data_IF_561370268995
#
_entry.id   IF_561370268995
#
_cell.length_a   1.000
_cell.length_b   1.000
_cell.length_c   1.000
_cell.angle_alpha   90.00
_cell.angle_beta   90.00
_cell.angle_gamma   90.00
#
_symmetry.space_group_name_H-M   'P 1'
#
loop_
_entity.id
_entity.type
_entity.pdbx_description
1 polymer ?
#
# COMPACT_ATOMS: atom_id res chain seq x y z
N UNK A 1 -13.70 41.44 -2.88
CA UNK A 1 -12.04 41.22 -2.32
C UNK A 1 -11.70 40.27 -3.23
N UNK A 2 -11.01 40.94 -3.62
CA UNK A 2 -10.11 40.32 -5.01
C UNK A 2 -8.81 39.48 -4.64
N UNK A 3 -8.93 38.12 -4.62
CA UNK A 3 -7.62 37.43 -4.52
C UNK A 3 -6.41 37.46 -5.75
N UNK A 4 -5.11 37.13 -5.70
CA UNK A 4 -4.00 37.10 -6.67
C UNK A 4 -5.13 36.27 -7.93
N UNK A 5 -4.73 36.44 -8.82
CA UNK A 5 -5.43 35.43 -10.12
C UNK A 5 -3.74 34.22 -10.22
N UNK A 6 -4.42 33.24 -10.62
CA UNK A 6 -3.77 31.71 -11.17
C UNK A 6 -2.52 31.82 -12.10
N UNK A 7 -2.74 32.66 -12.84
CA UNK A 7 -1.59 33.29 -13.68
C UNK A 7 -0.54 34.52 -13.20
N UNK A 8 -1.21 35.19 -12.64
CA UNK A 8 -0.08 36.27 -11.43
C UNK A 8 0.63 35.32 -10.72
N UNK A 9 0.28 34.42 -9.52
CA UNK A 9 0.81 33.69 -8.60
C UNK A 9 1.74 32.89 -9.33
N UNK A 10 1.52 31.79 -10.51
CA UNK A 10 2.18 31.35 -11.43
C UNK A 10 3.53 31.76 -11.71
N UNK A 11 3.80 33.11 -12.70
CA UNK A 11 4.65 33.99 -13.15
C UNK A 11 5.29 34.44 -11.75
N UNK A 12 4.93 34.54 -10.31
CA UNK A 12 5.28 34.93 -9.43
C UNK A 12 6.12 33.54 -9.09
N UNK A 13 5.83 32.49 -8.34
CA UNK A 13 6.56 31.84 -7.94
C UNK A 13 8.07 31.00 -9.42
N UNK A 14 7.61 31.09 -10.46
CA UNK A 14 8.58 30.83 -10.69
C UNK A 14 9.60 31.89 -11.14
N UNK A 15 8.84 33.33 -11.01
CA UNK A 15 10.18 34.26 -11.21
C UNK A 15 11.22 34.11 -9.40
N UNK A 16 10.31 34.02 -8.64
CA UNK A 16 11.26 33.65 -7.25
C UNK A 16 12.13 32.58 -7.32
N UNK A 17 11.77 31.30 -7.58
CA UNK A 17 12.59 30.31 -7.94
C UNK A 17 13.48 30.17 -9.22
N UNK A 18 13.28 30.84 -10.15
CA UNK A 18 14.22 31.45 -11.28
C UNK A 18 15.27 31.93 -10.56
N UNK A 19 15.38 32.99 -10.03
CA UNK A 19 16.51 33.84 -9.35
C UNK A 19 16.79 33.20 -7.56
N UNK A 20 16.62 32.08 -7.16
CA UNK A 20 16.81 31.65 -5.76
C UNK A 20 17.53 30.43 -6.28
N UNK A 21 17.16 29.51 -7.38
CA UNK A 21 17.54 27.98 -8.10
C UNK A 21 18.14 28.47 -9.18
N UNK A 22 18.66 29.99 -10.03
CA UNK A 22 19.39 29.95 -10.97
C UNK A 22 18.52 29.34 -12.35
N UNK A 23 17.10 29.46 -12.15
CA UNK A 23 16.32 28.64 -13.37
C UNK A 23 16.42 27.16 -13.19
N UNK A 24 17.04 26.56 -12.10
CA UNK A 24 16.59 24.89 -12.22
C UNK A 24 15.75 24.15 -11.96
N UNK A 25 15.10 24.79 -11.43
CA UNK A 25 13.08 24.89 -11.00
C UNK A 25 12.13 25.25 -11.69
N UNK A 26 11.45 24.43 -12.42
CA UNK A 26 10.31 24.48 -12.80
C UNK A 26 9.16 24.42 -11.90
N UNK A 27 7.61 24.85 -12.17
CA UNK A 27 6.17 24.62 -12.17
C UNK A 27 5.62 24.41 -13.01
N UNK A 28 4.84 23.28 -12.45
CA UNK A 28 3.50 22.76 -13.14
C UNK A 28 1.81 22.81 -11.81
N UNK A 29 1.24 22.69 -13.04
CA UNK A 29 -0.41 22.40 -11.81
C UNK A 29 -0.99 23.53 -10.66
N UNK A 30 -0.44 24.74 -11.16
CA UNK A 30 -0.83 25.37 -9.87
C UNK A 30 -2.32 25.71 -9.70
N UNK A 31 -2.68 25.59 -8.35
CA UNK A 31 -3.89 25.25 -7.84
C UNK A 31 -4.07 26.20 -6.52
N UNK A 32 -5.76 26.81 -6.43
CA UNK A 32 -5.78 27.63 -5.22
C UNK A 32 -6.34 26.77 -4.54
N UNK A 33 -5.67 27.24 -2.85
CA UNK A 33 -6.81 26.06 -1.97
C UNK A 33 -7.00 27.10 -1.23
N UNK A 34 -8.03 26.75 -0.22
CA UNK A 34 -8.50 27.12 1.43
C UNK A 34 -8.26 27.00 2.86
N UNK A 35 -7.44 27.10 3.00
CA UNK A 35 -7.09 26.62 4.29
C UNK A 35 -8.67 26.92 5.27
N UNK A 36 -9.39 26.14 5.92
CA UNK A 36 -10.48 25.92 6.85
C UNK A 36 -10.41 27.08 7.52
N UNK A 37 -9.15 27.47 8.07
CA UNK A 37 -9.58 28.62 9.51
C UNK A 37 -9.29 29.85 8.97
N UNK A 38 -8.76 30.54 7.56
CA UNK A 38 -8.60 31.80 7.40
C UNK A 38 -8.95 32.14 5.77
N UNK A 39 -9.81 31.32 5.49
CA UNK A 39 -10.24 31.48 3.83
C UNK A 39 -9.36 32.12 3.13
N UNK A 40 -8.01 32.55 3.17
CA UNK A 40 -7.19 33.50 2.57
C UNK A 40 -7.34 33.12 0.96
N UNK A 41 -7.48 34.40 0.11
CA UNK A 41 -7.51 33.75 -1.44
C UNK A 41 -6.56 33.76 -2.37
N UNK A 42 -5.44 33.88 -1.51
CA UNK A 42 -3.82 34.53 -1.98
C UNK A 42 -2.97 32.68 -1.79
N UNK A 43 -3.52 31.66 -1.38
CA UNK A 43 -3.12 30.66 -0.85
C UNK A 43 -3.20 29.59 -2.41
N UNK A 44 -2.00 28.92 -2.31
CA UNK A 44 -1.40 28.47 -3.76
C UNK A 44 -0.78 26.95 -3.19
N UNK A 45 -0.87 26.18 -4.03
CA UNK A 45 -0.67 24.73 -4.31
C UNK A 45 0.24 24.58 -5.50
N UNK A 46 1.61 23.97 -5.84
CA UNK A 46 1.79 23.87 -7.01
C UNK A 46 2.98 23.07 -6.95
N UNK A 47 2.74 22.01 -8.11
CA UNK A 47 4.02 21.52 -8.40
C UNK A 47 5.19 21.49 -8.74
N UNK A 48 6.38 22.11 -7.54
CA UNK A 48 7.78 21.96 -8.54
C UNK A 48 8.33 20.76 -9.15
N UNK A 49 9.34 20.94 -9.96
CA UNK A 49 10.07 19.87 -10.51
C UNK A 49 11.43 20.37 -10.73
N UNK A 50 12.50 19.56 -10.78
CA UNK A 50 13.98 19.64 -11.68
C UNK A 50 13.60 19.77 -13.01
N UNK A 51 14.15 20.51 -13.78
CA UNK A 51 14.69 20.92 -15.33
C UNK A 51 15.39 19.81 -15.94
N UNK A 52 15.98 18.69 -15.22
CA UNK A 52 17.18 17.97 -16.03
C UNK A 52 16.67 17.22 -15.52
N UNK A 53 15.91 16.58 -14.60
CA UNK A 53 15.82 15.35 -13.61
C UNK A 53 14.48 15.67 -13.47
N UNK A 54 13.18 15.26 -14.10
CA UNK A 54 11.64 15.58 -13.89
C UNK A 54 11.09 14.80 -12.92
N UNK A 55 11.56 13.66 -12.48
CA UNK A 55 11.28 12.36 -11.29
C UNK A 55 11.63 13.76 -9.97
N UNK A 56 12.76 14.41 -9.91
CA UNK A 56 12.89 14.74 -8.91
C UNK A 56 11.41 16.07 -8.73
N UNK A 57 10.40 16.00 -8.09
CA UNK A 57 9.28 16.96 -8.00
C UNK A 57 8.73 16.40 -6.71
N UNK A 58 8.08 17.74 -5.89
CA UNK A 58 7.19 18.01 -5.23
C UNK A 58 6.18 18.96 -5.09
N UNK A 59 5.15 18.93 -4.26
CA UNK A 59 4.21 19.87 -3.92
C UNK A 59 4.51 21.17 -2.82
N UNK A 60 4.87 22.02 -3.33
CA UNK A 60 5.00 23.76 -2.93
C UNK A 60 3.48 23.98 -2.67
N UNK A 61 3.47 24.58 -1.41
CA UNK A 61 2.15 25.22 -0.81
C UNK A 61 3.15 27.06 -0.30
N UNK A 62 2.28 27.93 -0.98
CA UNK A 62 2.43 29.03 -1.09
C UNK A 62 1.75 30.55 -0.67
N UNK A 63 1.53 31.25 0.09
CA UNK A 63 0.84 32.73 0.02
C UNK A 63 1.64 33.75 -0.71
N UNK A 64 0.64 34.31 -2.06
CA UNK A 64 1.28 34.56 -3.80
C UNK A 64 1.26 35.66 -2.94
N UNK A 65 0.58 36.46 -1.80
CA UNK A 65 0.54 37.86 -1.48
C UNK A 65 1.92 37.94 -0.63
N UNK A 66 2.36 37.67 0.66
CA UNK A 66 3.52 37.11 1.13
C UNK A 66 5.02 37.28 -0.08
N UNK A 67 4.83 35.88 -0.77
CA UNK A 67 5.84 36.22 -1.83
C UNK A 67 6.01 37.16 -2.82
N UNK A 68 4.61 37.98 -2.94
CA UNK A 68 5.01 39.42 -3.58
C UNK A 68 5.98 40.41 -3.01
N UNK A 69 5.30 40.91 -1.04
CA UNK A 69 5.48 41.77 -0.30
C UNK A 69 6.72 41.97 -0.19
N UNK A 70 7.21 40.34 0.68
CA UNK A 70 8.16 40.22 1.18
C UNK A 70 9.32 38.95 0.68
N UNK A 71 9.47 38.61 -0.75
CA UNK A 71 10.21 37.58 -1.47
C UNK A 71 10.26 36.40 -0.76
N UNK A 72 9.63 35.82 0.20
CA UNK A 72 9.51 34.60 1.18
C UNK A 72 8.68 33.28 0.72
N UNK A 73 8.78 32.60 1.07
CA UNK A 73 7.52 31.70 1.29
C UNK A 73 7.34 30.87 2.58
N UNK A 74 5.99 31.43 2.62
CA UNK A 74 5.49 30.93 3.44
C UNK A 74 3.72 29.60 3.34
N UNK A 75 4.19 28.54 3.82
CA UNK A 75 3.43 27.77 3.16
C UNK A 75 2.10 27.39 4.15
N UNK A 76 2.13 28.52 5.76
CA UNK A 76 1.12 28.27 6.05
C UNK A 76 0.66 26.66 7.00
N UNK A 77 1.53 26.24 6.78
CA UNK A 77 1.84 24.80 8.40
C UNK A 77 3.15 25.14 9.01
N UNK A 78 2.63 24.69 10.32
CA UNK A 78 3.69 24.76 11.13
C UNK A 78 5.28 23.86 11.19
N UNK A 79 4.63 22.79 10.39
CA UNK A 79 6.23 21.59 9.85
C UNK A 79 6.78 22.25 8.47
N UNK A 80 6.60 23.60 8.39
CA UNK A 80 6.51 23.69 6.59
C UNK A 80 8.55 24.26 6.84
N UNK A 81 9.25 23.33 6.19
CA UNK A 81 10.24 23.50 5.69
C UNK A 81 11.25 24.34 4.18
N UNK A 82 11.79 25.06 4.37
CA UNK A 82 12.38 25.85 3.25
C UNK A 82 12.53 25.14 2.03
N UNK A 83 12.56 26.11 1.33
CA UNK A 83 12.40 25.26 -0.11
C UNK A 83 13.75 24.18 -0.19
N UNK A 84 15.34 24.84 -0.03
CA UNK A 84 16.12 24.38 -0.28
C UNK A 84 16.32 22.73 0.49
N UNK A 85 15.74 22.88 1.64
CA UNK A 85 15.45 21.76 2.78
C UNK A 85 14.79 20.43 1.77
N UNK A 86 13.59 21.09 1.23
CA UNK A 86 12.59 20.31 0.49
C UNK A 86 13.52 19.94 -0.75
N UNK A 87 14.13 20.57 -1.33
CA UNK A 87 14.66 19.98 -2.87
C UNK A 87 15.95 18.70 -2.36
N UNK A 88 17.06 19.46 -1.72
CA UNK A 88 17.87 18.12 -1.02
C UNK A 88 17.17 16.99 -0.31
N UNK A 89 15.72 17.31 0.46
CA UNK A 89 15.29 16.01 0.31
C UNK A 89 14.25 15.04 -0.66
N UNK A 90 14.17 15.84 -1.53
CA UNK A 90 13.78 15.12 -2.87
C UNK A 90 14.77 14.62 -3.60
N UNK A 91 15.95 15.42 -3.81
CA UNK A 91 17.30 14.73 -4.34
C UNK A 91 17.65 13.52 -3.69
N UNK A 92 17.58 13.58 -2.20
CA UNK A 92 18.25 12.56 -1.79
C UNK A 92 17.65 11.38 -1.70
N UNK A 93 15.97 11.02 -2.10
CA UNK A 93 14.63 10.42 -2.09
C UNK A 93 15.48 9.35 -2.83
N UNK A 94 15.10 10.54 -4.33
CA UNK A 94 15.53 9.99 -5.55
C UNK A 94 16.77 9.37 -6.05
N UNK A 95 18.12 9.69 -5.53
CA UNK A 95 19.06 9.14 -5.29
C UNK A 95 19.28 7.72 -4.69
N UNK A 96 18.75 8.05 -3.36
CA UNK A 96 18.70 6.56 -3.06
C UNK A 96 17.95 5.50 -3.38
N UNK A 97 16.68 5.55 -4.10
CA UNK A 97 15.80 4.95 -4.76
C UNK A 97 16.54 4.32 -6.06
N UNK A 98 17.38 5.01 -6.88
CA UNK A 98 18.24 4.76 -7.55
C UNK A 98 19.30 3.72 -7.47
N UNK A 99 19.65 3.87 -6.08
CA UNK A 99 20.61 3.20 -5.78
C UNK A 99 20.22 1.91 -5.52
N UNK A 100 19.75 1.73 -4.83
CA UNK A 100 18.59 0.85 -4.48
C UNK A 100 18.42 -0.07 -5.28
N UNK A 101 17.73 0.84 -6.66
CA UNK A 101 17.21 -0.04 -7.70
C UNK A 101 18.54 -0.28 -8.47
N UNK A 102 19.64 -0.26 -8.58
CA UNK A 102 20.94 -0.50 -9.21
C UNK A 102 21.61 -1.81 -8.32
N UNK A 103 21.37 -2.07 -7.11
CA UNK A 103 21.30 -3.21 -6.31
C UNK A 103 20.23 -4.36 -6.77
N UNK A 104 19.20 -4.08 -6.88
CA UNK A 104 18.14 -4.47 -6.99
C UNK A 104 18.46 -5.40 -8.86
N UNK A 105 18.74 -4.90 -9.58
CA UNK A 105 18.99 -5.00 -10.62
C UNK A 105 20.20 -6.21 -11.04
N UNK A 106 20.79 -6.22 -9.62
CA UNK A 106 22.08 -7.24 -10.08
C UNK A 106 21.48 -8.47 -9.72
N UNK A 107 20.36 -9.22 -8.86
CA UNK A 107 19.43 -10.11 -8.72
C UNK A 107 18.72 -9.52 -9.52
N UNK A 108 18.32 -9.33 -10.79
CA UNK A 108 17.50 -9.34 -12.05
C UNK A 108 15.98 -8.39 -11.45
N UNK A 109 15.75 -7.65 -10.37
CA UNK A 109 14.53 -7.34 -10.05
C UNK A 109 14.54 -6.17 -9.93
N UNK A 110 13.63 -5.49 -10.78
CA UNK A 110 13.30 -3.57 -10.74
C UNK A 110 12.71 -3.67 -9.87
N UNK A 111 12.40 -2.15 -9.28
CA UNK A 111 11.60 -1.48 -8.22
C UNK A 111 10.81 -0.47 -8.70
N UNK A 112 10.01 -0.02 -8.73
CA UNK A 112 9.45 1.08 -8.55
C UNK A 112 8.68 1.41 -7.66
N UNK A 113 8.61 2.44 -7.28
CA UNK A 113 8.75 3.37 -5.78
C UNK A 113 7.58 4.14 -6.09
N UNK A 114 6.40 4.06 -5.32
CA UNK A 114 5.57 4.67 -4.80
C UNK A 114 5.40 5.27 -2.78
N UNK A 115 4.35 6.40 -2.77
CA UNK A 115 4.35 6.37 -1.19
C UNK A 115 4.08 5.34 -0.56
N UNK A 116 3.06 4.78 -1.11
CA UNK A 116 2.20 3.31 0.11
C UNK A 116 2.46 2.04 -1.01
N UNK A 117 3.22 1.89 -2.13
CA UNK A 117 3.94 0.65 -2.59
C UNK A 117 4.83 0.86 -3.33
N UNK A 118 5.33 -0.28 -3.16
CA UNK A 118 6.54 -0.65 -3.99
C UNK A 118 6.17 -1.55 -5.11
N UNK A 119 6.31 -1.23 -6.29
CA UNK A 119 6.17 -2.68 -7.20
C UNK A 119 7.81 -3.33 -7.50
N UNK A 120 7.89 -4.73 -7.09
CA UNK A 120 8.86 -5.28 -7.91
C UNK A 120 8.83 -6.07 -9.14
N UNK A 121 9.45 -6.18 -9.75
CA UNK A 121 9.22 -7.07 -11.36
C UNK A 121 10.51 -7.58 -11.60
N UNK A 122 10.56 -8.61 -11.21
CA UNK A 122 11.32 -9.86 -11.85
C UNK A 122 11.51 -9.74 -13.24
N UNK A 123 12.77 -9.95 -14.20
CA UNK A 123 13.21 -10.51 -15.46
C UNK A 123 12.78 -11.79 -15.49
N UNK A 124 12.88 -12.98 -14.61
CA UNK A 124 12.42 -13.86 -15.21
C UNK A 124 11.73 -14.48 -13.59
N UNK A 125 10.85 -16.01 -14.15
CA UNK A 125 10.27 -16.31 -12.36
C UNK A 125 11.24 -16.91 -11.78
N UNK A 126 11.57 -15.96 -10.82
CA UNK A 126 11.84 -17.26 -9.74
C UNK A 126 11.50 -17.99 -9.28
N UNK A 127 12.35 -19.02 -8.41
CA UNK A 127 12.02 -20.19 -7.33
C UNK A 127 11.57 -19.02 -6.19
N UNK A 128 10.56 -20.22 -5.40
CA UNK A 128 10.32 -19.51 -3.84
C UNK A 128 11.88 -18.96 -3.08
N UNK A 129 12.65 -19.74 -3.17
CA UNK A 129 14.02 -19.66 -2.01
C UNK A 129 14.89 -18.40 -2.78
N UNK A 130 14.71 -17.86 -3.74
CA UNK A 130 15.36 -17.13 -4.75
C UNK A 130 14.39 -15.52 -4.51
N UNK A 131 13.26 -15.91 -4.58
CA UNK A 131 12.25 -14.73 -4.37
C UNK A 131 11.96 -14.22 -3.00
N UNK A 132 12.21 -15.44 -1.87
CA UNK A 132 12.36 -15.11 -0.97
C UNK A 132 13.54 -13.76 -0.61
N UNK A 133 15.13 -15.01 -0.94
CA UNK A 133 16.01 -13.66 -0.34
C UNK A 133 16.02 -12.26 -1.29
N UNK A 134 15.18 -12.26 -2.47
CA UNK A 134 15.52 -11.01 -3.00
C UNK A 134 14.48 -10.29 -2.32
N UNK A 135 13.86 -10.41 -1.94
CA UNK A 135 12.90 -9.93 -0.95
C UNK A 135 13.42 -9.05 0.73
N UNK A 136 14.05 -10.30 0.94
CA UNK A 136 15.08 -10.03 2.27
C UNK A 136 15.43 -9.26 2.25
N UNK A 137 16.46 -8.93 1.03
CA UNK A 137 17.76 -7.97 0.01
C UNK A 137 16.87 -6.37 0.84
N UNK A 138 15.84 -6.71 -0.87
CA UNK A 138 15.29 -5.44 -0.69
C UNK A 138 14.90 -4.33 0.39
N UNK A 139 14.05 -5.21 2.06
CA UNK A 139 13.77 -4.89 2.67
C UNK A 139 15.18 -4.62 3.68
N UNK A 140 15.86 -4.99 3.78
CA UNK A 140 17.51 -4.86 4.30
C UNK A 140 17.41 -3.13 3.21
N UNK A 141 17.69 -3.13 1.99
CA UNK A 141 18.33 -2.07 1.75
C UNK A 141 17.11 -0.98 2.35
N UNK A 142 16.48 -1.06 1.84
CA UNK A 142 14.37 -0.20 2.40
C UNK A 142 15.37 0.16 4.04
N UNK A 143 15.63 -0.62 4.82
CA UNK A 143 15.86 -0.48 6.46
C UNK A 143 17.05 0.60 6.51
N UNK A 144 18.01 -0.03 5.79
CA UNK A 144 19.28 0.77 5.83
C UNK A 144 19.68 2.12 5.49
N UNK A 145 18.26 2.83 4.55
CA UNK A 145 18.05 4.04 4.11
C UNK A 145 16.89 4.56 4.21
N UNK A 146 16.20 3.95 5.42
CA UNK A 146 14.69 4.58 6.18
C UNK A 146 14.82 5.68 6.03
N UNK A 147 15.40 6.86 6.53
CA UNK A 147 15.61 7.88 7.04
C UNK A 147 15.45 9.15 6.08
N UNK A 148 16.02 8.58 4.84
CA UNK A 148 16.18 8.80 3.39
C UNK A 148 15.44 8.88 2.21
N UNK A 149 14.44 7.92 2.29
CA UNK A 149 13.29 7.61 1.65
C UNK A 149 12.33 7.83 2.15
N UNK A 150 11.47 8.90 1.13
CA UNK A 150 10.13 8.93 1.49
C UNK A 150 8.98 7.86 1.33
N UNK A 151 8.60 6.83 1.92
CA UNK A 151 7.68 5.95 2.14
C UNK A 151 7.46 6.30 3.82
N UNK A 152 5.40 5.66 3.29
CA UNK A 152 5.15 5.33 4.29
C UNK A 152 5.11 4.74 5.54
N UNK A 153 5.14 4.93 6.76
CA UNK A 153 5.51 3.88 7.69
C UNK A 153 4.29 2.36 7.38
N UNK A 154 3.51 2.53 6.88
CA UNK A 154 2.82 1.28 6.50
C UNK A 154 2.60 1.16 4.59
N UNK A 155 2.75 0.24 4.14
CA UNK A 155 2.82 0.21 2.66
C UNK A 155 3.22 -1.41 2.54
N UNK A 156 2.87 -1.33 0.61
CA UNK A 156 2.67 -2.58 -0.05
C UNK A 156 3.58 -2.89 -0.91
N UNK A 157 4.12 -4.03 -0.56
CA UNK A 157 5.03 -4.78 -1.80
C UNK A 157 4.11 -5.73 -2.84
N UNK A 158 4.00 -5.05 -4.06
CA UNK A 158 3.45 -5.84 -4.91
C UNK A 158 4.88 -6.53 -6.15
N UNK A 159 3.87 -7.98 -6.07
CA UNK A 159 5.14 -8.84 -7.21
C UNK A 159 4.57 -8.73 -8.01
N UNK A 160 4.96 -8.78 -9.05
CA UNK A 160 5.16 -8.75 -10.31
C UNK A 160 6.17 -10.41 -10.67
N UNK A 161 5.85 -11.45 -11.93
CA UNK A 161 6.38 -12.56 -12.03
C UNK A 161 5.96 -12.52 -13.71
N UNK A 162 7.17 -12.78 -14.35
CA UNK A 162 6.90 -12.65 -16.24
C UNK A 162 5.98 -13.85 -16.34
N UNK A 163 5.88 -14.79 -15.91
CA UNK A 163 5.08 -15.61 -16.06
C UNK A 163 3.34 -16.06 -15.74
N UNK A 164 3.33 -14.87 -15.25
CA UNK A 164 2.19 -14.46 -14.68
C UNK A 164 1.77 -13.11 -15.10
N UNK A 165 0.90 -13.12 -16.02
CA UNK A 165 0.81 -11.33 -16.12
C UNK A 165 0.28 -10.67 -15.53
N UNK A 166 0.30 -11.06 -14.46
CA UNK A 166 -0.68 -10.08 -13.02
C UNK A 166 0.06 -10.30 -11.78
N UNK A 167 -0.29 -9.36 -10.96
CA UNK A 167 0.40 -9.99 -9.59
C UNK A 167 -0.27 -10.14 -8.69
N UNK A 168 0.37 -11.50 -8.89
CA UNK A 168 0.32 -11.88 -8.01
C UNK A 168 -0.36 -12.18 -6.28
N UNK A 169 1.39 -11.11 -5.88
CA UNK A 169 1.50 -11.62 -4.19
C UNK A 169 1.54 -9.85 -4.03
N UNK A 170 0.72 -10.08 -2.87
CA UNK A 170 0.98 -8.27 -2.01
C UNK A 170 1.49 -8.64 -0.52
N UNK A 171 2.33 -7.75 -0.33
CA UNK A 171 3.19 -8.07 0.73
C UNK A 171 2.95 -6.47 1.58
N UNK A 172 2.10 -6.57 2.65
CA UNK A 172 1.91 -5.86 3.48
C UNK A 172 3.05 -5.67 4.72
N UNK A 173 3.36 -4.43 4.87
CA UNK A 173 4.73 -3.46 5.36
C UNK A 173 4.55 -2.65 6.03
N UNK A 174 4.66 -2.99 7.77
CA UNK A 174 4.17 -2.04 8.41
C UNK A 174 5.67 -2.03 9.59
N UNK A 175 6.18 -0.24 10.28
CA UNK A 175 6.52 -0.04 10.79
C UNK A 175 6.47 -0.95 12.38
N UNK A 176 7.61 -1.66 13.04
CA UNK A 176 7.47 -1.87 14.02
C UNK A 176 8.96 -1.71 14.48
N UNK A 177 9.53 -1.33 15.66
CA UNK A 177 10.25 -1.12 17.05
C UNK A 177 11.27 -0.37 15.98
N UNK A 178 10.91 0.99 15.23
CA UNK A 178 11.72 1.48 14.00
C UNK A 178 12.39 0.99 12.65
N UNK A 179 11.72 -0.08 12.42
CA UNK A 179 11.83 -0.76 11.12
C UNK A 179 10.97 -1.01 10.24
N UNK A 180 11.23 -1.27 9.47
CA UNK A 180 9.92 -1.99 8.71
C UNK A 180 10.30 -3.34 8.32
N UNK A 181 9.01 -3.97 8.60
CA UNK A 181 8.71 -5.62 8.82
C UNK A 181 7.63 -5.80 8.29
N UNK A 182 7.72 -7.04 7.52
CA UNK A 182 6.59 -7.81 7.07
C UNK A 182 5.42 -7.86 8.18
N UNK A 183 4.15 -7.39 7.84
CA UNK A 183 3.25 -8.06 8.58
C UNK A 183 2.15 -9.21 8.03
N UNK A 184 2.32 -9.77 6.42
CA UNK A 184 1.50 -10.47 5.97
C UNK A 184 2.11 -10.64 4.60
N UNK A 185 1.56 -11.71 3.72
CA UNK A 185 2.00 -12.04 2.59
C UNK A 185 0.21 -12.54 2.24
N UNK A 186 0.00 -12.40 1.22
CA UNK A 186 -1.40 -12.54 0.57
C UNK A 186 -1.34 -12.58 -0.91
N UNK A 187 -2.66 -13.24 -1.28
CA UNK A 187 -2.87 -13.44 -2.37
C UNK A 187 -3.79 -12.37 -3.29
N UNK A 188 -3.66 -11.29 -4.21
CA UNK A 188 -4.39 -10.69 -4.52
C UNK A 188 -5.41 -10.68 -5.69
N UNK A 189 -7.05 -10.73 -4.98
CA UNK A 189 -7.62 -11.13 -5.22
C UNK A 189 -8.40 -10.61 -6.67
N UNK A 190 -7.92 -9.85 -7.13
CA UNK A 190 -8.35 -9.59 -8.41
C UNK A 190 -7.79 -9.57 -9.77
N UNK A 191 -7.08 -10.84 -9.12
CA UNK A 191 -5.81 -11.76 -10.57
C UNK A 191 -6.59 -12.90 -10.79
N UNK A 192 -6.09 -13.18 -12.58
CA UNK A 192 -7.30 -13.99 -12.81
C UNK A 192 -6.58 -15.64 -12.47
N UNK A 193 -5.19 -15.82 -11.73
CA UNK A 193 -4.99 -16.63 -10.50
C UNK A 193 -5.91 -16.94 -9.40
N UNK A 194 -6.57 -15.90 -9.29
CA UNK A 194 -7.28 -16.33 -7.54
C UNK A 194 -8.78 -16.22 -8.24
N UNK A 195 -8.79 -15.89 -9.50
CA UNK A 195 -10.78 -16.45 -10.11
C UNK A 195 -10.68 -18.19 -9.99
N UNK A 196 -9.29 -18.44 -10.75
CA UNK A 196 -9.39 -19.79 -11.16
C UNK A 196 -9.05 -20.42 -9.71
N UNK A 197 -8.56 -20.37 -8.90
CA UNK A 197 -8.48 -20.97 -7.59
C UNK A 197 -9.95 -20.95 -6.68
N UNK A 198 -11.00 -19.76 -6.79
CA UNK A 198 -12.21 -19.69 -6.20
C UNK A 198 -12.72 -20.59 -7.07
N UNK A 199 -13.33 -20.39 -8.28
CA UNK A 199 -13.66 -21.21 -9.15
C UNK A 199 -13.46 -22.80 -8.77
N UNK A 200 -12.45 -23.58 -8.38
CA UNK A 200 -12.58 -24.71 -8.24
C UNK A 200 -12.53 -25.12 -6.57
N UNK A 201 -12.75 -23.79 -5.77
CA UNK A 201 -12.38 -24.24 -4.28
C UNK A 201 -13.94 -23.99 -3.54
N UNK A 202 -14.52 -22.78 -4.21
CA UNK A 202 -16.27 -22.75 -3.74
C UNK A 202 -17.15 -24.28 -3.62
N UNK A 203 -17.39 -24.99 -5.33
CA UNK A 203 -18.17 -25.97 -4.57
C UNK A 203 -17.64 -26.96 -4.11
N UNK A 204 -16.45 -27.10 -3.44
CA UNK A 204 -16.28 -27.99 -2.53
C UNK A 204 -16.44 -27.63 -1.36
N UNK A 205 -16.33 -25.94 -1.20
CA UNK A 205 -16.31 -25.22 0.36
C UNK A 205 -17.85 -25.70 0.25
N UNK A 206 -19.03 -25.30 -0.24
CA UNK A 206 -20.40 -25.13 -0.23
C UNK A 206 -20.70 -26.83 0.32
N UNK A 207 -20.17 -27.19 -0.20
CA UNK A 207 -20.47 -28.99 -0.13
C UNK A 207 -19.97 -29.48 1.46
N UNK A 208 -18.72 -28.95 1.52
CA UNK A 208 -18.25 -29.26 3.09
C UNK A 208 -19.58 -28.34 3.95
N UNK A 209 -19.58 -26.78 4.12
CA UNK A 209 -20.35 -26.13 5.11
C UNK A 209 -21.91 -26.82 4.99
N UNK A 210 -22.59 -27.50 3.94
CA UNK A 210 -23.66 -28.25 3.79
C UNK A 210 -23.64 -29.31 4.85
N UNK A 211 -22.72 -29.94 4.69
CA UNK A 211 -22.59 -31.24 5.51
C UNK A 211 -21.99 -31.33 7.33
N UNK A 212 -21.78 -29.73 7.33
CA UNK A 212 -21.66 -29.71 9.20
C UNK A 212 -23.17 -29.85 10.04
N UNK A 213 -22.98 -29.83 10.96
CA UNK A 213 -24.20 -29.78 11.93
C UNK A 213 -25.06 -28.41 11.65
N UNK A 214 -24.17 -27.34 12.13
CA UNK A 214 -24.32 -25.81 11.99
C UNK A 214 -24.58 -25.18 10.63
N UNK A 215 -25.63 -24.80 10.40
CA UNK A 215 -26.06 -24.45 8.79
C UNK A 215 -25.24 -22.46 8.63
N UNK A 216 -23.90 -22.64 8.69
CA UNK A 216 -23.02 -21.38 7.93
C UNK A 216 -23.30 -20.97 6.19
N UNK A 217 -23.79 -19.63 6.12
CA UNK A 217 -23.31 -18.95 4.55
C UNK A 217 -21.75 -18.48 5.21
N UNK A 218 -21.40 -18.65 3.78
CA UNK A 218 -19.82 -17.52 3.78
C UNK A 218 -20.23 -15.88 3.36
N UNK A 219 -19.14 -15.30 4.18
CA UNK A 219 -19.25 -14.08 3.72
C UNK A 219 -18.64 -13.48 2.58
N UNK A 220 -18.90 -12.14 1.89
CA UNK A 220 -17.99 -11.93 0.73
C UNK A 220 -16.31 -11.83 1.00
N UNK A 221 -16.66 -11.49 1.95
CA UNK A 221 -14.87 -10.65 3.03
C UNK A 221 -14.46 -11.93 3.03
N UNK A 222 -12.80 -12.48 2.23
CA UNK A 222 -11.65 -13.31 2.59
C UNK A 222 -10.33 -12.84 2.42
N UNK A 223 -9.37 -13.53 2.74
CA UNK A 223 -8.28 -13.09 2.85
C UNK A 223 -7.51 -14.62 2.27
N UNK A 224 -6.41 -14.58 1.39
CA UNK A 224 -5.59 -15.68 1.33
C UNK A 224 -4.03 -15.30 2.05
N UNK A 225 -3.94 -15.96 2.54
CA UNK A 225 -2.36 -15.90 3.38
C UNK A 225 -1.88 -16.91 2.62
N UNK A 226 -0.50 -16.49 2.47
CA UNK A 226 0.83 -17.08 2.27
C UNK A 226 1.70 -17.43 2.79
N UNK A 227 2.33 -18.34 3.33
CA UNK A 227 3.54 -19.01 3.91
C UNK A 227 4.68 -18.56 3.07
N UNK A 228 5.79 -17.37 3.65
CA UNK A 228 6.68 -16.81 2.74
C UNK A 228 7.90 -17.99 2.91
N UNK A 229 7.78 -18.85 3.58
CA UNK A 229 8.89 -19.79 3.57
C UNK A 229 8.63 -20.82 2.06
N UNK A 230 7.68 -21.14 1.77
CA UNK A 230 7.64 -21.81 0.77
C UNK A 230 7.02 -21.36 -0.57
N UNK A 231 5.76 -20.44 -0.49
CA UNK A 231 5.19 -20.17 -1.59
C UNK A 231 4.18 -21.06 -2.24
N UNK A 232 4.60 -22.14 -1.21
CA UNK A 232 3.83 -23.40 -1.88
C UNK A 232 2.33 -23.84 -1.29
N UNK A 233 2.03 -22.97 0.06
CA UNK A 233 1.30 -23.15 0.87
C UNK A 233 0.22 -21.59 1.64
N UNK A 234 -0.97 -21.82 1.54
CA UNK A 234 -1.53 -20.79 1.67
C UNK A 234 -2.74 -21.11 2.70
N UNK A 235 -3.45 -20.08 3.37
CA UNK A 235 -4.40 -20.38 4.58
C UNK A 235 -5.38 -19.26 3.60
N UNK A 236 -6.51 -19.68 3.75
CA UNK A 236 -7.71 -18.83 3.29
C UNK A 236 -8.66 -18.94 4.14
N UNK A 237 -8.95 -17.66 4.90
CA UNK A 237 -9.52 -17.44 5.66
C UNK A 237 -10.67 -16.68 5.22
N UNK A 238 -12.06 -17.53 5.92
CA UNK A 238 -13.22 -17.17 5.34
C UNK A 238 -14.14 -16.02 6.76
N UNK A 239 -14.63 -15.29 6.55
CA UNK A 239 -16.02 -14.84 7.57
C UNK A 239 -17.34 -15.58 7.30
N UNK A 240 -18.02 -16.45 8.32
CA UNK A 240 -18.86 -17.39 8.55
C UNK A 240 -20.29 -16.06 9.21
N UNK A 241 -21.32 -16.59 8.49
CA UNK A 241 -22.62 -16.21 9.16
C UNK A 241 -23.54 -17.21 9.75
N UNK A 242 -24.57 -17.20 10.94
CA UNK A 242 -25.21 -18.18 10.99
C UNK A 242 -26.61 -17.76 10.23
N UNK A 243 -26.74 -18.46 9.26
CA UNK A 243 -28.39 -18.34 8.18
C UNK A 243 -29.49 -18.20 8.70
N UNK A 244 -29.62 -18.55 10.20
CA UNK A 244 -30.65 -18.48 11.28
C UNK A 244 -30.84 -17.09 11.96
N UNK A 245 -29.68 -16.38 11.77
CA UNK A 245 -29.47 -14.80 12.39
C UNK A 245 -29.77 -13.84 10.83
N UNK A 246 -29.61 -14.24 9.88
CA UNK A 246 -30.00 -13.54 8.80
C UNK A 246 -31.55 -13.67 8.25
N UNK A 247 -32.14 -14.33 8.90
CA UNK A 247 -33.69 -14.75 8.50
C UNK A 247 -34.40 -13.44 9.71
N UNK A 248 -33.82 -12.83 10.56
CA UNK A 248 -34.34 -11.89 11.59
C UNK A 248 -34.53 -10.48 10.66
N UNK A 249 -33.06 -10.08 10.46
CA UNK A 249 -32.87 -8.72 10.05
C UNK A 249 -33.76 -7.95 8.85
N UNK A 250 -35.19 -8.66 8.86
CA UNK A 250 -35.70 -7.72 8.04
C UNK A 250 -35.82 -6.40 8.20
N UNK A 251 -35.75 -5.23 9.32
CA UNK A 251 -36.13 -4.95 9.88
C UNK A 251 -35.27 -3.82 10.56
N UNK A 252 -33.96 -3.99 10.42
CA UNK A 252 -32.63 -3.21 10.82
C UNK A 252 -31.35 -2.25 10.25
N UNK A 253 -30.88 -1.54 10.49
CA UNK A 253 -29.74 -0.90 9.51
C UNK A 253 -28.96 -1.73 10.81
N UNK A 254 -28.28 -3.10 11.12
CA UNK A 254 -26.93 -3.32 11.38
C UNK A 254 -26.79 -4.58 11.45
N UNK A 255 -25.31 -4.91 10.72
CA UNK A 255 -24.18 -5.80 10.73
C UNK A 255 -24.85 -7.49 10.82
N UNK A 256 -24.76 -8.21 10.26
CA UNK A 256 -25.23 -9.57 9.71
C UNK A 256 -23.84 -10.08 10.65
N UNK A 257 -23.96 -10.72 11.96
CA UNK A 257 -23.44 -11.26 12.70
C UNK A 257 -22.44 -12.37 12.39
N UNK A 258 -20.77 -11.81 11.88
CA UNK A 258 -19.89 -12.73 11.69
C UNK A 258 -20.06 -14.09 13.55
N UNK A 259 -20.28 -14.91 12.53
CA UNK A 259 -20.10 -16.16 14.08
C UNK A 259 -19.65 -17.15 14.30
N UNK A 260 -18.49 -17.37 12.94
CA UNK A 260 -17.32 -17.66 12.93
C UNK A 260 -16.19 -17.80 11.93
N UNK A 261 -15.67 -18.32 12.01
CA UNK A 261 -14.27 -18.09 10.71
C UNK A 261 -14.20 -19.66 10.28
N UNK A 262 -13.59 -19.90 9.37
CA UNK A 262 -13.77 -20.81 8.43
C UNK A 262 -12.13 -20.95 7.68
N UNK A 263 -11.44 -21.50 8.13
CA UNK A 263 -9.43 -21.68 7.78
C UNK A 263 -9.48 -22.84 6.54
N UNK A 264 -9.70 -22.50 5.72
CA UNK A 264 -9.05 -23.47 4.27
C UNK A 264 -7.29 -23.47 4.23
N UNK A 265 -6.85 -24.49 4.32
CA UNK A 265 -5.34 -24.97 3.80
C UNK A 265 -5.40 -25.52 2.36
N UNK A 266 -4.36 -24.31 1.55
CA UNK A 266 -4.49 -24.55 0.26
C UNK A 266 -2.62 -25.05 0.03
N UNK A 267 -2.61 -26.10 -1.00
CA UNK A 267 -1.65 -25.97 -1.69
C UNK A 267 -1.80 -25.38 -3.10
N UNK A 268 -1.04 -24.54 -3.23
CA UNK A 268 -0.91 -23.49 -4.26
C UNK A 268 -0.37 -23.92 -5.52
N UNK A 269 0.42 -25.27 -5.36
CA UNK A 269 1.27 -25.67 -6.22
C UNK A 269 0.18 -26.50 -7.24
N UNK A 270 -0.74 -27.08 -6.42
CA UNK A 270 -2.09 -27.75 -7.12
C UNK A 270 -3.20 -27.06 -7.24
N UNK A 271 -3.68 -26.25 -6.87
CA UNK A 271 -4.98 -25.67 -6.33
C UNK A 271 -5.74 -26.40 -5.57
N UNK A 272 -5.72 -27.15 -4.75
CA UNK A 272 -6.43 -27.88 -3.88
C UNK A 272 -5.96 -27.78 -2.07
N UNK A 273 -7.56 -27.70 -1.38
CA UNK A 273 -7.74 -27.65 -0.30
C UNK A 273 -7.14 -28.99 0.48
N UNK A 274 -6.31 -28.95 1.44
CA UNK A 274 -5.92 -29.91 2.08
C UNK A 274 -7.05 -30.48 3.17
N UNK A 275 -6.70 -28.99 3.85
CA UNK A 275 -7.52 -28.86 5.52
C UNK A 275 -8.08 -28.04 5.37
N UNK A 276 -9.32 -28.36 6.33
CA UNK A 276 -10.78 -27.12 6.59
C UNK A 276 -10.59 -27.06 8.34
N UNK A 277 -10.80 -25.84 8.91
CA UNK A 277 -11.04 -25.50 10.56
C UNK A 277 -12.25 -25.04 10.31
N UNK A 278 -13.06 -25.20 11.25
CA UNK A 278 -14.18 -24.00 11.88
C UNK A 278 -14.02 -23.24 13.19
N UNK A 279 -13.62 -22.19 13.53
CA UNK A 279 -13.47 -21.48 14.60
C UNK A 279 -14.75 -20.95 14.91
N UNK A 280 -15.27 -20.75 15.78
CA UNK A 280 -16.34 -20.18 16.61
C UNK A 280 -16.18 -19.21 17.04
N UNK A 281 -16.72 -17.59 16.73
CA UNK A 281 -16.50 -16.87 17.41
C UNK A 281 -17.67 -16.29 18.28
N UNK A 282 -17.32 -16.19 19.86
CA UNK A 282 -18.13 -16.02 21.54
C UNK A 282 -18.36 -14.71 21.48
N UNK A 283 -17.67 -13.61 20.84
CA UNK A 283 -18.00 -12.44 20.85
C UNK A 283 -17.98 -11.50 19.81
N UNK A 284 -18.54 -10.23 19.76
CA UNK A 284 -18.56 -9.36 19.00
C UNK A 284 -17.14 -8.83 19.18
N UNK A 285 -16.24 -8.90 17.65
CA UNK A 285 -15.05 -8.12 17.21
C UNK A 285 -15.31 -7.31 15.95
N UNK A 286 -14.44 -6.44 16.00
CA UNK A 286 -14.57 -5.85 14.73
C UNK A 286 -13.65 -6.69 13.80
N UNK A 287 -13.87 -6.73 12.30
CA UNK A 287 -13.28 -8.09 11.23
C UNK A 287 -11.85 -7.41 11.30
N UNK A 288 -11.06 -6.72 11.42
CA UNK A 288 -9.93 -6.18 12.05
C UNK A 288 -9.55 -7.44 13.35
N UNK A 289 -10.13 -6.98 14.04
CA UNK A 289 -9.78 -7.35 15.46
C UNK A 289 -9.55 -9.24 15.24
N UNK A 290 -10.84 -10.11 14.71
CA UNK A 290 -10.72 -11.35 14.17
C UNK A 290 -9.53 -11.65 13.50
N UNK A 291 -9.61 -11.07 12.80
CA UNK A 291 -8.13 -11.42 11.38
C UNK A 291 -7.23 -11.33 12.20
N UNK A 292 -6.90 -10.55 13.67
CA UNK A 292 -5.76 -10.31 14.26
C UNK A 292 -5.63 -11.28 15.21
N UNK A 293 -6.43 -11.97 15.95
CA UNK A 293 -6.90 -13.04 16.53
C UNK A 293 -6.44 -14.56 16.07
N UNK A 294 -6.68 -14.38 14.82
CA UNK A 294 -6.68 -15.64 13.72
C UNK A 294 -5.50 -16.13 13.28
N UNK A 295 -4.48 -15.08 13.38
CA UNK A 295 -3.20 -14.75 12.25
C UNK A 295 -2.61 -16.14 12.86
N UNK A 296 -2.06 -16.33 13.88
CA UNK A 296 -1.45 -17.34 14.90
C UNK A 296 -1.83 -18.61 14.72
N UNK A 297 -3.26 -18.83 14.31
CA UNK A 297 -3.71 -19.61 13.92
C UNK A 297 -3.82 -20.29 12.43
N UNK A 298 -3.49 -19.85 11.44
CA UNK A 298 -2.85 -20.02 9.99
C UNK A 298 -1.71 -21.48 9.65
N UNK A 299 -1.13 -21.47 10.72
CA UNK A 299 0.14 -22.24 10.39
C UNK A 299 0.71 -22.08 9.55
N UNK A 300 1.20 -20.83 9.03
CA UNK A 300 2.03 -19.95 7.98
C UNK A 300 3.08 -19.07 8.83
N UNK A 301 3.46 -19.36 7.91
CA UNK A 301 5.11 -17.87 8.16
C UNK A 301 5.34 -16.94 7.73
N UNK A 302 5.55 -16.11 7.96
CA UNK A 302 5.49 -14.30 8.02
C UNK A 302 6.96 -13.76 7.73
N UNK A 303 7.99 -15.50 7.50
CA UNK A 303 9.75 -14.92 7.58
C UNK A 303 10.35 -14.40 6.63
N UNK A 304 11.27 -13.56 6.27
CA UNK A 304 12.14 -13.10 5.30
C UNK A 304 13.24 -13.13 5.81
#
# INVERSE_FOLDING_TARGET
MGGMSRKKANLLIQTYLDCEFKGQLKVTEIRRFFNAGNMNPNMFSVIVYDKNLEEIRWILYFDAKILKTENRIEQGVSYAQPIHIQYEKTLTDYYTKEAINKQMNIVKCNVIFEYYSLTTRFHYTPEATERKATIKKLLSLLNQQREKIDLSSAFTIINFLPNNKEDILEIAIHTKDGAWEIDSCTVNQKTNYFEILEKKAVPDRMSYLEKISHRYNSHDFSLLYIDTDSFTKGAWVHLLMDTKAVGQEQNGYHSTPITAVLIETINLTNQNVIQRDIIPITESKSFVSLIEDIKPQLGITYTF
#
